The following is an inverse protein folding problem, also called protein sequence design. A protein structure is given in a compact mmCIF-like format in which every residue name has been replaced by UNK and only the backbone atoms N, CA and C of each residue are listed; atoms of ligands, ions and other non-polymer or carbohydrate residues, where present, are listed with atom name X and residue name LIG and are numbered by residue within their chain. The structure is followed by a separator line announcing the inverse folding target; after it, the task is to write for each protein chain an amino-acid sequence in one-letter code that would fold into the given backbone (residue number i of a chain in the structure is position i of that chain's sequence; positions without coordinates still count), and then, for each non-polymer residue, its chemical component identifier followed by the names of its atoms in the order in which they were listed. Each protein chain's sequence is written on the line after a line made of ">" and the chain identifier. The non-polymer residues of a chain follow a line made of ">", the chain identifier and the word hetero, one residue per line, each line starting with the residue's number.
data_IF_175281740865
#
_entry.id   IF_175281740865
#
_cell.length_a   1.000
_cell.length_b   1.000
_cell.length_c   1.000
_cell.angle_alpha   90.00
_cell.angle_beta   90.00
_cell.angle_gamma   90.00
#
_symmetry.space_group_name_H-M   'P 1'
#
loop_
_entity.id
_entity.type
_entity.pdbx_description
1 polymer ?
#
# COMPACT_ATOMS: atom_id res chain seq x y z
N UNK A 1 -7.05 12.59 3.07
CA UNK A 1 -6.52 12.95 1.58
C UNK A 1 -6.83 14.60 1.41
N UNK A 2 -8.31 15.09 1.66
CA UNK A 2 -8.51 16.56 1.65
C UNK A 2 -7.81 17.37 2.10
N UNK A 3 -7.42 17.13 2.88
CA UNK A 3 -6.88 18.48 4.04
C UNK A 3 -4.94 18.22 3.73
N UNK A 4 -4.50 16.98 3.13
CA UNK A 4 -3.31 17.35 3.00
C UNK A 4 -3.81 17.80 0.83
N UNK A 5 -4.29 18.01 0.11
CA UNK A 5 -4.77 18.56 -1.08
C UNK A 5 -4.65 19.82 -0.50
N UNK A 6 -5.39 20.41 0.10
CA UNK A 6 -6.05 21.91 0.68
C UNK A 6 -5.08 22.51 0.92
N UNK A 7 -3.36 22.26 1.34
CA UNK A 7 -2.39 22.77 1.65
C UNK A 7 -1.19 22.71 0.49
N UNK A 8 -1.38 21.41 -0.17
CA UNK A 8 -0.09 21.62 -1.31
C UNK A 8 -0.33 22.95 -2.53
N UNK A 9 0.14 23.60 -2.72
CA UNK A 9 0.49 24.75 -3.99
C UNK A 9 0.14 24.45 -5.03
N UNK A 10 0.27 22.81 -5.42
CA UNK A 10 0.29 23.06 -6.99
C UNK A 10 -0.99 22.46 -7.16
N UNK A 11 -2.13 22.20 -5.75
CA UNK A 11 -3.67 21.59 -6.08
C UNK A 11 -4.44 22.68 -6.00
N UNK A 12 -5.97 22.49 -6.84
CA UNK A 12 -6.98 23.17 -6.23
C UNK A 12 -7.80 22.63 -6.36
N UNK A 13 -8.10 21.92 -4.81
CA UNK A 13 -9.42 21.02 -4.22
C UNK A 13 -10.75 21.89 -4.92
N UNK A 14 -11.51 21.48 -5.46
CA UNK A 14 -12.67 21.49 -6.49
C UNK A 14 -13.68 21.39 -5.41
N UNK A 15 -13.56 19.84 -4.84
CA UNK A 15 -15.03 19.30 -4.45
C UNK A 15 -14.43 17.92 -3.94
N UNK A 16 -15.92 17.58 -3.13
CA UNK A 16 -15.75 16.12 -2.35
C UNK A 16 -17.16 16.02 -2.87
N UNK A 17 -17.12 14.39 -2.75
CA UNK A 17 -18.01 13.41 -2.93
C UNK A 17 -18.48 12.49 -2.04
N UNK A 18 -19.92 12.28 -1.18
CA UNK A 18 -20.14 11.66 -0.41
C UNK A 18 -21.70 11.21 -0.03
N UNK A 19 -21.89 10.09 -0.08
CA UNK A 19 -23.72 9.78 -0.86
C UNK A 19 -23.97 9.55 0.58
N UNK A 20 -23.49 9.69 1.70
CA UNK A 20 -24.33 9.94 3.07
C UNK A 20 -24.34 11.28 3.21
N UNK A 21 -25.62 11.96 3.46
CA UNK A 21 -25.96 13.03 3.70
C UNK A 21 -25.68 13.86 4.66
N UNK A 22 -25.25 13.45 5.99
CA UNK A 22 -24.84 13.86 7.36
C UNK A 22 -23.32 14.00 7.24
N UNK A 23 -22.72 12.94 6.16
CA UNK A 23 -21.25 13.07 6.13
C UNK A 23 -21.02 13.84 4.97
N UNK A 24 -21.80 13.86 4.35
CA UNK A 24 -21.48 14.86 2.74
C UNK A 24 -21.47 16.09 3.35
N UNK A 25 -22.55 17.19 4.31
CA UNK A 25 -23.13 18.25 5.24
C UNK A 25 -21.84 18.60 6.01
N UNK A 26 -21.24 17.99 6.84
CA UNK A 26 -19.80 17.76 7.75
C UNK A 26 -18.80 18.02 6.57
N UNK A 27 -18.86 16.88 5.68
CA UNK A 27 -17.18 17.42 4.79
C UNK A 27 -17.31 18.47 4.04
N UNK A 28 -18.65 19.07 3.71
CA UNK A 28 -18.93 20.24 2.87
C UNK A 28 -18.19 21.54 3.64
N UNK A 29 -19.19 21.52 5.06
CA UNK A 29 -18.24 22.77 6.09
C UNK A 29 -16.87 22.34 6.64
N UNK A 30 -16.43 21.44 6.47
CA UNK A 30 -15.54 21.27 7.23
C UNK A 30 -14.35 21.97 6.22
N UNK A 31 -14.41 22.20 5.11
CA UNK A 31 -13.19 22.58 4.07
C UNK A 31 -14.18 23.49 2.97
N UNK A 32 -14.85 23.91 3.72
CA UNK A 32 -15.72 25.07 2.80
C UNK A 32 -15.88 24.81 1.19
N UNK A 33 -16.53 23.67 0.72
CA UNK A 33 -16.03 23.16 -0.61
C UNK A 33 -17.98 22.49 -1.05
N UNK A 34 -18.03 22.59 -2.32
CA UNK A 34 -19.23 21.72 -3.04
C UNK A 34 -19.16 20.10 -2.58
N UNK A 35 -19.82 19.66 -1.98
CA UNK A 35 -19.69 18.41 -1.62
C UNK A 35 -20.93 17.41 -2.48
N UNK A 36 -20.86 16.67 -2.96
CA UNK A 36 -21.78 16.39 -4.17
C UNK A 36 -22.39 14.83 -3.52
N UNK A 37 -23.41 14.52 -3.86
CA UNK A 37 -24.02 13.33 -3.47
C UNK A 37 -23.97 12.04 -4.34
N UNK A 38 -23.26 12.07 -5.44
CA UNK A 38 -22.97 11.11 -6.37
C UNK A 38 -21.60 11.22 -7.35
N UNK A 39 -20.42 10.63 -7.69
CA UNK A 39 -19.72 10.92 -8.50
C UNK A 39 -19.91 11.41 -10.27
N UNK A 40 -21.19 11.25 -10.42
CA UNK A 40 -21.96 11.92 -11.49
C UNK A 40 -21.83 13.21 -11.33
N UNK A 41 -22.63 13.99 -10.61
CA UNK A 41 -23.16 15.22 -10.15
C UNK A 41 -21.57 16.22 -10.12
N UNK A 42 -20.51 15.02 -9.41
CA UNK A 42 -18.99 15.96 -9.25
C UNK A 42 -18.27 16.25 -10.43
N UNK A 43 -18.59 15.28 -11.33
CA UNK A 43 -18.01 15.27 -12.81
C UNK A 43 -18.89 15.86 -13.50
N UNK A 44 -19.78 16.08 -13.39
CA UNK A 44 -20.75 17.37 -14.23
C UNK A 44 -20.69 18.52 -13.97
N UNK A 45 -20.04 19.41 -12.91
CA UNK A 45 -19.68 20.30 -12.42
C UNK A 45 -18.74 20.92 -12.16
N UNK A 46 -17.79 19.79 -11.85
CA UNK A 46 -16.61 20.31 -11.78
C UNK A 46 -15.20 19.66 -12.38
N UNK A 47 -14.10 20.33 -13.14
CA UNK A 47 -12.92 19.69 -13.85
C UNK A 47 -11.98 19.45 -13.37
N UNK A 48 -12.02 17.73 -13.06
CA UNK A 48 -11.00 17.27 -12.54
C UNK A 48 -10.06 16.09 -13.55
N UNK A 49 -8.60 16.73 -12.80
CA UNK A 49 -7.56 16.12 -13.19
C UNK A 49 -7.06 15.30 -12.21
N UNK A 50 -7.49 14.85 -10.93
CA UNK A 50 -7.02 13.68 -10.27
C UNK A 50 -8.06 13.52 -9.05
N UNK A 51 -8.48 12.23 -9.14
CA UNK A 51 -10.10 11.96 -8.18
C UNK A 51 -9.08 11.21 -7.32
N UNK A 52 -9.42 11.07 -5.72
CA UNK A 52 -8.87 10.34 -4.76
C UNK A 52 -10.05 9.53 -4.40
N UNK A 53 -9.79 8.32 -4.77
CA UNK A 53 -11.06 7.14 -4.30
C UNK A 53 -10.72 6.68 -2.64
N UNK A 54 -11.37 6.84 -1.63
CA UNK A 54 -11.12 6.71 -0.18
C UNK A 54 -12.62 5.86 0.40
N UNK A 55 -13.23 5.60 -0.69
CA UNK A 55 -14.50 4.62 -0.19
C UNK A 55 -14.01 3.54 0.18
N UNK A 56 -14.59 2.63 1.91
CA UNK A 56 -13.88 1.88 2.12
C UNK A 56 -15.01 0.29 2.14
N UNK A 57 -16.50 0.75 1.69
CA UNK A 57 -17.30 -0.63 1.49
C UNK A 57 -17.43 -1.35 2.63
N UNK A 58 -18.29 -2.27 3.01
CA UNK A 58 -18.34 -3.65 3.63
C UNK A 58 -16.94 -4.00 4.30
N UNK A 59 -16.38 -4.50 3.07
CA UNK A 59 -14.65 -5.19 3.15
C UNK A 59 -13.80 -3.70 2.62
N UNK A 60 -12.99 -3.31 3.35
CA UNK A 60 -11.53 -2.79 2.65
C UNK A 60 -11.48 -3.07 1.28
N UNK A 61 -11.71 -1.97 0.28
CA UNK A 61 -11.35 -1.93 -1.15
C UNK A 61 -12.36 -2.32 -2.18
N UNK A 62 -13.72 -2.89 -1.22
CA UNK A 62 -15.17 -3.36 -1.76
C UNK A 62 -16.12 -2.21 -2.85
N UNK A 63 -15.87 -1.01 -2.31
CA UNK A 63 -16.82 0.02 -2.95
C UNK A 63 -15.19 1.17 -3.73
N UNK A 64 -14.38 0.38 -4.33
CA UNK A 64 -12.82 1.29 -5.44
C UNK A 64 -13.17 0.97 -6.34
N UNK A 65 -13.93 0.10 -7.14
CA UNK A 65 -13.83 -0.18 -8.46
C UNK A 65 -15.02 0.83 -9.15
N UNK A 66 -16.10 1.16 -8.73
CA UNK A 66 -16.97 1.86 -9.66
C UNK A 66 -16.20 3.28 -9.75
N UNK A 67 -15.79 3.79 -8.40
CA UNK A 67 -15.86 5.66 -8.75
C UNK A 67 -14.29 5.28 -9.37
N UNK A 68 -13.20 4.65 -9.51
CA UNK A 68 -12.61 4.31 -9.78
C UNK A 68 -12.20 4.37 -11.40
N UNK A 69 -13.66 3.57 -11.85
CA UNK A 69 -13.65 3.27 -13.48
C UNK A 69 -14.05 4.69 -14.09
N UNK A 70 -15.08 5.16 -13.24
CA UNK A 70 -15.68 6.15 -13.48
C UNK A 70 -14.83 7.30 -13.64
N UNK A 71 -13.75 7.44 -12.81
CA UNK A 71 -12.69 9.01 -13.03
C UNK A 71 -11.61 8.67 -14.23
N UNK A 72 -11.39 7.25 -13.93
CA UNK A 72 -10.66 7.52 -15.53
C UNK A 72 -11.58 7.12 -16.73
N UNK A 73 -12.17 6.95 -16.62
CA UNK A 73 -13.01 6.85 -18.14
C UNK A 73 -13.32 8.26 -18.75
N UNK A 74 -13.57 9.12 -17.56
CA UNK A 74 -13.95 10.48 -17.83
C UNK A 74 -12.33 11.20 -17.82
N UNK A 75 -11.57 10.72 -17.67
CA UNK A 75 -10.30 11.61 -18.24
C UNK A 75 -9.49 11.99 -17.27
N UNK A 76 -9.71 11.62 -15.47
CA UNK A 76 -8.83 11.73 -14.24
C UNK A 76 -7.70 10.74 -13.89
N UNK A 77 -7.06 11.62 -13.88
CA UNK A 77 -5.99 10.88 -12.85
C UNK A 77 -6.78 10.16 -11.46
N UNK A 78 -6.33 9.32 -10.99
CA UNK A 78 -6.77 8.00 -9.44
C UNK A 78 -5.80 7.82 -9.14
N UNK A 79 -5.90 8.23 -7.05
CA UNK A 79 -5.38 7.84 -6.29
C UNK A 79 -6.33 7.29 -5.52
N UNK A 80 -6.08 5.58 -5.56
CA UNK A 80 -7.05 4.26 -4.35
C UNK A 80 -6.68 4.35 -3.50
N UNK A 81 -7.16 4.37 -2.32
CA UNK A 81 -7.33 3.85 -1.11
C UNK A 81 -6.37 2.43 -1.14
N UNK A 82 -6.07 1.68 -0.41
CA UNK A 82 -5.71 0.28 -0.31
C UNK A 82 -6.64 -0.61 0.56
N UNK A 83 -6.51 -1.68 0.23
CA UNK A 83 -6.27 -2.76 -0.49
C UNK A 83 -7.09 -1.82 -2.15
N UNK A 84 -6.29 -2.11 -3.51
CA UNK A 84 -6.68 -1.41 -4.29
C UNK A 84 -8.13 -1.91 -4.46
N UNK A 85 -8.83 -3.45 -4.15
CA UNK A 85 -9.72 -4.00 -3.99
C UNK A 85 -9.95 -5.48 -3.47
N UNK A 86 -10.73 -5.50 -3.10
CA UNK A 86 -11.29 -6.86 -2.44
C UNK A 86 -11.34 -8.05 -3.28
N UNK A 87 -11.31 -7.85 -4.61
CA UNK A 87 -11.73 -8.59 -5.57
C UNK A 87 -11.04 -8.66 -6.39
N UNK A 88 -9.46 -9.30 -6.89
CA UNK A 88 -8.52 -9.64 -8.17
C UNK A 88 -9.44 -8.91 -9.24
N UNK A 89 -10.30 -9.84 -9.55
CA UNK A 89 -11.06 -9.14 -11.06
C UNK A 89 -11.35 -7.93 -10.94
N UNK A 90 -11.71 -7.60 -10.14
CA UNK A 90 -11.91 -6.25 -9.93
C UNK A 90 -10.60 -5.48 -9.89
N UNK A 91 -9.60 -5.45 -9.12
CA UNK A 91 -8.64 -5.19 -9.58
C UNK A 91 -7.69 -4.92 -11.01
N UNK A 92 -7.97 -6.33 -11.60
CA UNK A 92 -7.52 -6.16 -12.74
C UNK A 92 -8.33 -5.17 -13.95
N UNK A 93 -9.64 -5.35 -13.59
CA UNK A 93 -10.34 -4.52 -14.31
C UNK A 93 -9.94 -2.66 -14.54
N UNK A 94 -9.76 -2.45 -12.99
CA UNK A 94 -9.58 -0.94 -12.84
C UNK A 94 -7.75 -0.36 -13.84
N UNK A 95 -6.81 -1.76 -12.99
CA UNK A 95 -5.73 -1.55 -13.70
C UNK A 95 -5.54 -1.55 -15.21
N UNK A 96 -6.59 -2.50 -16.06
CA UNK A 96 -6.94 -2.78 -17.33
C UNK A 96 -7.42 -1.15 -17.90
N UNK A 97 -8.56 -0.73 -16.83
CA UNK A 97 -8.72 0.71 -17.32
C UNK A 97 -8.25 1.85 -17.32
N UNK A 98 -6.98 1.86 -16.55
CA UNK A 98 -5.97 3.60 -16.80
C UNK A 98 -5.36 3.05 -17.56
N UNK A 99 -4.78 1.67 -18.20
CA UNK A 99 -4.44 1.81 -19.15
C UNK A 99 -4.99 1.97 -20.75
N UNK A 100 -5.95 1.61 -20.69
CA UNK A 100 -6.77 2.03 -21.85
C UNK A 100 -7.04 3.18 -22.41
N UNK A 101 -7.26 3.75 -20.76
CA UNK A 101 -7.46 5.97 -21.11
C UNK A 101 -6.00 6.10 -20.65
N UNK A 102 -4.56 5.61 -21.11
CA UNK A 102 -3.43 5.91 -20.41
C UNK A 102 -3.71 7.22 -19.59
N UNK A 103 -4.35 7.01 -18.65
CA UNK A 103 -4.34 7.62 -16.80
C UNK A 103 -3.25 6.88 -15.88
N UNK A 104 -3.03 7.90 -15.01
CA UNK A 104 -2.38 7.11 -13.66
C UNK A 104 -3.68 6.48 -12.63
N UNK A 105 -3.12 5.47 -12.64
CA UNK A 105 -3.91 4.86 -11.67
C UNK A 105 -2.84 4.79 -10.20
N UNK A 106 -2.71 5.00 -9.35
CA UNK A 106 -2.11 4.93 -8.06
C UNK A 106 -2.85 4.48 -6.71
N UNK A 107 -1.85 3.83 -5.79
CA UNK A 107 -2.68 3.21 -5.15
C UNK A 107 -1.87 3.50 -3.49
N UNK A 108 -2.67 3.85 -2.35
CA UNK A 108 -2.08 4.68 -1.47
C UNK A 108 -1.08 3.80 -0.69
N UNK A 109 -0.13 3.35 -1.00
CA UNK A 109 0.82 1.92 -0.74
C UNK A 109 2.12 3.05 0.02
N UNK A 110 1.53 3.79 1.25
CA UNK A 110 2.43 5.00 1.72
C UNK A 110 3.91 4.33 2.52
N UNK A 111 3.88 3.08 2.92
CA UNK A 111 4.77 2.91 3.41
C UNK A 111 6.62 3.12 2.50
N UNK A 112 6.54 2.67 1.71
CA UNK A 112 7.67 2.98 0.55
C UNK A 112 7.77 4.48 0.60
N UNK A 113 7.27 5.40 0.57
CA UNK A 113 7.35 6.54 1.09
C UNK A 113 8.13 7.53 1.98
N UNK A 114 8.07 6.73 3.26
CA UNK A 114 8.46 6.71 4.50
C UNK A 114 10.18 6.99 4.43
N UNK A 115 10.64 8.55 4.94
CA UNK A 115 12.24 8.19 5.14
C UNK A 115 13.28 7.16 4.61
N UNK A 116 12.72 6.14 5.91
CA UNK A 116 13.16 4.65 6.02
C UNK A 116 13.83 4.20 4.77
N UNK A 117 12.71 3.97 4.22
CA UNK A 117 12.09 2.59 3.31
C UNK A 117 13.08 3.74 2.02
N UNK A 118 12.88 5.01 1.60
CA UNK A 118 13.57 5.45 0.45
C UNK A 118 15.12 5.69 0.74
N UNK A 119 15.36 5.34 2.06
CA UNK A 119 17.08 5.34 2.48
C UNK A 119 17.66 3.89 2.14
N UNK A 120 16.76 3.21 2.45
CA UNK A 120 17.12 1.71 2.21
C UNK A 120 17.16 1.52 1.09
N UNK A 121 16.28 2.26 -0.05
CA UNK A 121 15.83 1.73 -1.16
C UNK A 121 17.52 2.81 -2.06
N UNK A 122 17.54 3.41 -1.94
CA UNK A 122 18.59 4.27 -1.98
C UNK A 122 20.27 3.83 -2.03
N UNK A 123 20.14 3.09 -1.13
CA UNK A 123 21.32 1.85 -0.57
C UNK A 123 20.92 0.69 -0.99
N UNK A 124 19.99 0.05 -1.74
CA UNK A 124 19.88 -1.15 -2.56
C UNK A 124 20.32 -0.52 -3.94
N UNK A 125 19.76 0.68 -4.54
CA UNK A 125 20.30 1.74 -5.73
C UNK A 125 21.94 1.83 -6.03
N UNK A 126 22.41 2.17 -5.04
CA UNK A 126 23.78 2.00 -4.95
C UNK A 126 24.71 0.93 -4.84
N UNK A 127 24.01 -0.44 -5.09
CA UNK A 127 24.61 -1.63 -4.81
C UNK A 127 25.24 -2.08 -3.77
N UNK A 128 24.73 -0.76 -2.59
CA UNK A 128 25.14 -1.79 -1.16
C UNK A 128 24.78 -2.54 -0.41
N UNK A 129 23.76 -3.12 -1.31
CA UNK A 129 23.41 -4.49 -0.69
C UNK A 129 23.62 -5.93 -1.33
N UNK A 130 23.84 -5.55 -2.98
CA UNK A 130 24.50 -6.59 -3.89
C UNK A 130 23.46 -7.63 -4.34
N UNK A 131 23.28 -8.49 -4.35
CA UNK A 131 22.26 -9.72 -5.21
C UNK A 131 21.24 -9.98 -3.94
N UNK A 132 20.35 -9.65 -4.31
CA UNK A 132 19.21 -9.63 -3.04
C UNK A 132 19.13 -11.63 -2.51
N UNK A 133 19.51 -11.59 -1.35
CA UNK A 133 18.76 -13.19 -0.68
C UNK A 133 17.56 -13.21 0.18
N UNK A 134 17.87 -12.74 1.11
CA UNK A 134 16.47 -12.86 1.67
C UNK A 134 15.68 -11.34 1.85
N UNK A 135 14.44 -11.58 2.41
CA UNK A 135 13.65 -10.42 3.37
C UNK A 135 12.71 -10.65 4.18
N UNK A 136 12.64 -10.06 5.35
CA UNK A 136 11.90 -10.74 6.70
C UNK A 136 10.76 -9.71 6.92
N UNK A 137 9.71 -9.64 7.17
CA UNK A 137 9.05 -8.58 7.53
C UNK A 137 7.76 -8.64 8.58
N UNK A 138 7.57 -8.54 9.00
CA UNK A 138 6.61 -8.58 10.58
C UNK A 138 5.96 -6.69 10.99
N UNK A 139 4.69 -7.04 10.74
CA UNK A 139 3.87 -6.66 11.43
C UNK A 139 2.75 -6.61 12.71
N UNK A 140 2.61 -6.13 13.49
CA UNK A 140 1.54 -6.46 14.59
C UNK A 140 0.95 -5.42 15.33
N UNK A 141 -0.47 -5.40 15.39
CA UNK A 141 -1.29 -4.14 15.72
C UNK A 141 -2.45 -5.04 16.16
N UNK A 142 -3.43 -4.26 17.30
CA UNK A 142 -4.36 -4.70 17.96
C UNK A 142 -5.47 -4.34 17.07
N UNK A 143 -6.53 -5.18 16.25
CA UNK A 143 -7.84 -4.69 15.81
C UNK A 143 -8.88 -5.79 16.00
N UNK A 144 -9.51 -5.41 16.04
CA UNK A 144 -10.76 -6.31 16.69
C UNK A 144 -11.92 -6.74 15.88
N UNK A 145 -11.87 -5.83 14.39
CA UNK A 145 -12.29 -5.60 13.33
C UNK A 145 -13.02 -7.36 13.19
N UNK A 146 -13.92 -8.27 12.37
CA UNK A 146 -14.00 -9.52 12.44
C UNK A 146 -14.98 -9.29 10.84
N UNK A 147 -14.53 -8.33 10.24
CA UNK A 147 -15.71 -8.03 9.10
C UNK A 147 -15.68 -9.43 8.38
N UNK A 148 -14.46 -10.44 7.79
CA UNK A 148 -14.35 -11.55 7.28
C UNK A 148 -13.50 -12.15 7.75
N UNK A 149 -13.77 -13.85 7.48
CA UNK A 149 -12.47 -14.48 7.96
C UNK A 149 -11.26 -14.11 7.48
N UNK A 150 -10.67 -13.72 6.57
CA UNK A 150 -9.48 -13.47 5.80
C UNK A 150 -9.16 -11.97 6.03
N UNK A 151 -9.96 -10.82 6.57
CA UNK A 151 -10.25 -9.36 7.13
C UNK A 151 -8.46 -8.69 7.56
N UNK A 152 -7.67 -9.80 8.48
CA UNK A 152 -6.76 -9.62 8.43
C UNK A 152 -5.52 -9.50 7.61
N UNK A 153 -5.71 -10.51 6.80
CA UNK A 153 -4.61 -11.02 5.48
C UNK A 153 -4.93 -9.92 4.73
N UNK A 154 -5.98 -9.43 4.31
CA UNK A 154 -6.47 -8.75 3.05
C UNK A 154 -6.91 -7.10 3.11
N UNK A 155 -6.62 -6.63 4.98
CA UNK A 155 -6.27 -5.16 5.11
C UNK A 155 -5.29 -4.67 5.61
N UNK A 156 -4.31 -5.64 6.77
CA UNK A 156 -3.35 -5.18 7.03
C UNK A 156 -2.25 -5.14 5.72
N UNK A 157 -2.11 -6.20 5.16
CA UNK A 157 -0.90 -7.02 4.63
C UNK A 157 -0.77 -6.15 3.30
N UNK A 158 -1.50 -5.51 2.26
CA UNK A 158 -1.27 -4.89 1.40
C UNK A 158 0.13 -4.08 1.18
N UNK A 159 0.44 -3.20 2.15
CA UNK A 159 1.49 -2.35 2.94
C UNK A 159 3.25 -3.73 2.85
N UNK A 160 2.70 -4.66 3.66
CA UNK A 160 3.80 -5.40 4.07
C UNK A 160 4.08 -6.46 2.76
N UNK A 161 3.01 -6.70 1.73
CA UNK A 161 3.77 -7.58 0.40
C UNK A 161 4.46 -6.13 -0.30
N UNK A 162 3.51 -5.06 -0.55
CA UNK A 162 4.20 -4.21 -1.24
C UNK A 162 5.81 -3.64 -0.69
N UNK A 163 5.64 -3.33 0.37
CA UNK A 163 7.31 -3.14 0.63
C UNK A 163 8.30 -4.21 0.42
N UNK A 164 7.47 -5.58 0.49
CA UNK A 164 8.67 -6.75 0.25
C UNK A 164 8.78 -6.70 -1.88
N UNK A 165 7.88 -6.80 -2.52
CA UNK A 165 7.85 -6.11 -3.83
C UNK A 165 8.58 -5.00 -4.01
N UNK A 166 9.03 -4.23 -3.55
CA UNK A 166 8.82 -2.85 -3.99
C UNK A 166 10.79 -3.20 -3.17
N UNK A 167 10.88 -3.61 -2.78
CA UNK A 167 12.41 -4.14 -2.47
C UNK A 167 13.42 -5.46 -3.15
N UNK A 168 12.54 -6.78 -3.52
CA UNK A 168 12.67 -7.59 -3.83
C UNK A 168 12.08 -8.31 -5.21
N UNK A 169 10.93 -7.30 -5.75
CA UNK A 169 10.58 -7.69 -7.11
C UNK A 169 9.20 -8.49 -6.79
N UNK A 170 9.25 -9.46 -8.21
CA UNK A 170 7.82 -9.86 -8.30
C UNK A 170 7.69 -11.12 -7.35
N UNK A 171 6.58 -11.47 -6.63
CA UNK A 171 6.67 -12.96 -6.07
C UNK A 171 6.00 -13.94 -6.81
N UNK A 172 6.72 -15.00 -7.08
CA UNK A 172 6.38 -16.42 -7.60
C UNK A 172 5.24 -17.07 -6.77
N UNK A 173 6.19 -17.22 -5.77
CA UNK A 173 5.42 -18.91 -4.77
C UNK A 173 4.63 -17.67 -3.35
N UNK A 174 3.85 -18.54 -2.98
CA UNK A 174 3.44 -18.42 -1.49
C UNK A 174 3.33 -19.83 -0.96
N UNK A 175 3.44 -19.94 0.42
CA UNK A 175 2.96 -20.75 0.89
C UNK A 175 2.46 -19.62 2.69
N UNK A 176 1.10 -20.29 3.70
CA UNK A 176 0.77 -19.09 4.16
C UNK A 176 0.47 -20.62 5.23
N UNK A 177 0.52 -20.53 6.98
CA UNK A 177 0.09 -20.79 7.73
C UNK A 177 -0.74 -19.69 8.50
N UNK A 178 -2.09 -20.27 9.22
CA UNK A 178 -2.49 -18.79 9.80
C UNK A 178 -3.25 -19.64 11.16
N UNK A 179 -3.77 -18.91 12.15
CA UNK A 179 -4.45 -19.27 13.19
C UNK A 179 -5.68 -18.23 13.60
N UNK A 180 -6.40 -18.53 14.04
CA UNK A 180 -7.15 -18.19 14.85
C UNK A 180 -6.74 -17.51 16.72
N UNK A 181 -6.86 -16.77 16.99
CA UNK A 181 -6.59 -15.96 17.96
C UNK A 181 -7.41 -16.76 19.13
N UNK A 182 -6.87 -16.10 20.58
CA UNK A 182 -7.83 -16.72 21.32
C UNK A 182 -9.68 -15.79 21.16
N UNK A 183 -10.42 -16.74 20.94
CA UNK A 183 -12.09 -15.79 21.13
C UNK A 183 -11.92 -14.88 19.58
N UNK A 184 -11.11 -15.38 18.64
CA UNK A 184 -10.99 -14.99 17.38
C UNK A 184 -12.14 -15.29 16.06
N UNK A 185 -12.80 -14.83 15.37
CA UNK A 185 -13.46 -15.55 14.49
C UNK A 185 -13.01 -15.61 13.11
N UNK A 186 -12.06 -14.77 12.92
CA UNK A 186 -11.07 -14.17 11.76
C UNK A 186 -9.60 -15.16 12.09
N UNK A 187 -8.82 -15.46 11.34
CA UNK A 187 -7.69 -15.79 10.96
C UNK A 187 -6.81 -14.16 11.46
N UNK A 188 -6.55 -14.52 12.42
CA UNK A 188 -6.02 -12.96 13.71
C UNK A 188 -4.59 -12.87 13.19
N UNK A 189 -3.59 -14.00 13.12
CA UNK A 189 -2.16 -14.27 12.98
C UNK A 189 -2.05 -14.98 11.79
N UNK A 190 -1.24 -14.72 11.16
CA UNK A 190 -0.44 -15.24 9.80
C UNK A 190 1.35 -15.33 9.36
N UNK A 191 1.84 -16.78 9.32
CA UNK A 191 2.94 -16.69 8.80
C UNK A 191 3.11 -17.13 7.31
N UNK A 192 3.71 -16.13 6.42
CA UNK A 192 3.67 -16.23 5.09
C UNK A 192 5.17 -16.86 4.65
N UNK A 193 5.26 -17.95 4.12
CA UNK A 193 6.85 -18.18 3.11
C UNK A 193 6.51 -17.78 1.66
N UNK A 194 7.65 -16.99 0.84
CA UNK A 194 7.43 -16.28 -0.22
C UNK A 194 8.91 -16.90 -0.86
N UNK A 195 8.41 -17.44 -1.85
CA UNK A 195 9.91 -17.38 -3.59
C UNK A 195 9.39 -15.96 -4.50
N UNK A 196 10.70 -15.35 -4.55
CA UNK A 196 10.11 -14.05 -5.64
C UNK A 196 10.84 -14.80 -7.10
N UNK A 197 10.41 -13.85 -8.05
CA UNK A 197 10.90 -14.70 -9.35
C UNK A 197 12.27 -14.52 -9.63
N UNK A 198 12.97 -13.88 -8.71
CA UNK A 198 14.44 -13.73 -9.32
C UNK A 198 15.51 -14.87 -8.33
N UNK A 199 14.46 -15.96 -7.53
CA UNK A 199 15.09 -16.69 -7.11
C UNK A 199 15.08 -16.09 -5.49
N UNK A 200 15.00 -15.53 -4.90
CA UNK A 200 15.07 -14.52 -3.19
C UNK A 200 14.19 -14.99 -2.43
N UNK A 201 14.08 -15.53 -1.43
CA UNK A 201 13.16 -15.77 -0.34
C UNK A 201 12.85 -14.38 0.52
N UNK A 202 11.67 -14.76 1.38
CA UNK A 202 11.13 -14.42 2.19
C UNK A 202 10.07 -14.91 3.40
N UNK A 203 10.15 -14.08 4.19
CA UNK A 203 8.85 -14.37 5.05
C UNK A 203 8.38 -13.11 5.69
N UNK A 204 6.98 -13.13 5.99
CA UNK A 204 6.11 -12.06 6.85
C UNK A 204 5.32 -13.02 7.92
N UNK A 205 5.60 -12.20 9.14
CA UNK A 205 4.70 -12.68 10.34
C UNK A 205 3.74 -11.05 10.49
N UNK A 206 2.20 -12.01 9.92
CA UNK A 206 1.76 -10.78 10.54
C UNK A 206 0.25 -10.59 12.06
N UNK A 207 -0.14 -10.01 12.42
CA UNK A 207 -0.81 -10.11 13.78
C UNK A 207 -2.06 -9.10 14.36
N UNK A 208 -3.59 -9.36 14.03
CA UNK A 208 -3.92 -8.61 15.20
C UNK A 208 -4.40 -8.11 16.42
N UNK A 209 -3.73 -10.01 17.10
CA UNK A 209 -3.42 -10.05 18.70
C UNK A 209 -2.46 -9.16 19.02
N UNK A 210 -1.52 -8.39 19.02
CA UNK A 210 -0.88 -8.21 19.75
C UNK A 210 -1.02 -6.34 19.99
N UNK A 211 -1.09 -6.35 21.63
CA UNK A 211 -0.95 -5.34 22.01
C UNK A 211 0.21 -4.02 21.67
N UNK A 212 -0.20 -2.70 21.83
CA UNK A 212 0.40 -1.66 21.70
C UNK A 212 1.50 -1.45 23.05
N UNK A 213 2.74 -1.34 22.47
CA UNK A 213 4.41 -1.26 23.53
C UNK A 213 5.58 -2.35 23.07
N UNK A 214 5.48 -1.96 21.42
CA UNK A 214 6.63 -2.72 20.75
C UNK A 214 6.97 -1.81 19.40
N UNK A 215 7.80 -2.11 18.41
CA UNK A 215 7.74 -1.47 17.17
C UNK A 215 6.84 -2.05 16.46
N UNK A 216 5.62 -1.54 15.84
CA UNK A 216 4.36 -2.02 15.30
C UNK A 216 5.09 -2.98 13.74
N UNK A 217 6.26 -2.44 13.33
CA UNK A 217 6.57 -3.13 11.94
C UNK A 217 7.74 -2.94 11.81
N UNK A 218 8.62 -3.71 10.99
CA UNK A 218 10.32 -4.28 11.21
C UNK A 218 10.12 -4.58 9.83
N UNK A 219 11.05 -4.68 8.97
CA UNK A 219 11.83 -4.81 7.88
C UNK A 219 13.19 -5.07 7.84
N UNK A 220 13.18 -6.46 7.46
CA UNK A 220 15.17 -6.90 7.34
C UNK A 220 15.22 -7.50 6.46
N UNK A 221 16.49 -6.93 5.29
CA UNK A 221 16.66 -7.39 4.20
C UNK A 221 18.02 -7.72 4.10
N UNK A 222 18.59 -9.15 2.71
CA UNK A 222 20.56 -9.46 3.19
C UNK A 222 20.52 -9.46 1.72
N UNK A 223 21.63 -8.50 1.05
CA UNK A 223 22.33 -9.39 -0.14
C UNK A 223 23.86 -9.58 0.19
N UNK A 224 24.60 -10.10 -0.67
CA UNK A 224 25.66 -10.49 -0.50
C UNK A 224 26.63 -9.27 -0.48
N UNK A 225 26.29 -7.50 -0.37
CA UNK A 225 27.28 -6.74 0.06
C UNK A 225 26.88 -6.25 1.29
N UNK A 226 25.86 -6.39 2.32
CA UNK A 226 25.19 -5.67 2.98
C UNK A 226 23.78 -6.21 3.70
N UNK A 227 23.55 -5.85 4.80
CA UNK A 227 21.88 -5.67 5.08
C UNK A 227 21.38 -4.77 5.90
N UNK A 228 20.52 -4.83 5.30
CA UNK A 228 19.48 -3.84 5.93
C UNK A 228 18.27 -3.82 6.65
N UNK A 229 18.57 -3.13 7.82
CA UNK A 229 16.72 -3.02 8.68
C UNK A 229 16.27 -1.90 9.05
N UNK A 230 14.68 -2.24 8.63
CA UNK A 230 14.15 -0.66 9.30
C UNK A 230 13.27 -1.12 10.41
N UNK A 231 13.47 -0.03 11.10
CA UNK A 231 12.54 -0.33 12.44
C UNK A 231 11.38 0.63 12.28
N UNK A 232 9.88 -0.11 12.74
CA UNK A 232 9.02 0.92 12.92
C UNK A 232 8.79 1.74 11.57
N UNK A 233 8.93 1.35 10.58
CA UNK A 233 8.99 1.61 9.00
C UNK A 233 9.19 3.15 8.72
N UNK A 234 9.01 4.41 9.49
CA UNK A 234 9.11 5.50 9.41
C UNK A 234 9.87 5.83 10.96
N UNK A 235 10.61 5.03 11.22
CA UNK A 235 11.50 5.80 12.50
C UNK A 235 13.09 5.45 12.14
N UNK A 236 13.85 4.73 11.52
CA UNK A 236 15.01 4.25 11.40
C UNK A 236 15.19 3.45 10.70
N UNK A 237 16.30 3.66 9.53
CA UNK A 237 17.14 2.36 9.07
C UNK A 237 18.40 2.44 8.96
N UNK A 238 18.65 1.04 9.04
CA UNK A 238 20.42 0.74 9.38
C UNK A 238 20.90 -0.18 8.48
N UNK A 239 22.02 -0.12 7.81
CA UNK A 239 22.72 -0.73 7.02
C UNK A 239 23.93 -0.96 7.63
N UNK A 240 23.78 -2.30 7.49
CA UNK A 240 25.44 -3.20 7.52
C UNK A 240 26.41 -3.62 6.42
N UNK A 241 27.08 -2.99 6.56
CA UNK A 241 28.04 -3.39 5.09
C UNK A 241 28.84 -4.69 5.55
N UNK A 242 28.64 -5.46 4.54
CA UNK A 242 29.16 -6.52 4.37
C UNK A 242 31.26 -6.47 4.52
N UNK A 243 31.87 -6.94 6.19
CA UNK A 243 33.09 -7.08 5.62
C UNK A 243 33.39 -5.68 6.32
N UNK A 244 32.51 -4.69 6.61
CA UNK A 244 32.90 -3.84 7.78
C UNK A 244 32.41 -3.17 9.10
N UNK A 245 32.75 -2.66 9.92
CA UNK A 245 32.76 -2.91 11.24
C UNK A 245 31.67 -1.30 11.65
N UNK A 246 32.13 -0.40 10.47
CA UNK A 246 30.89 0.93 10.40
C UNK A 246 29.71 0.54 9.81
N UNK A 247 28.47 1.03 10.92
CA UNK A 247 27.03 0.67 10.15
C UNK A 247 26.67 2.07 9.90
N UNK A 248 25.74 2.09 8.49
CA UNK A 248 24.92 3.60 8.57
C UNK A 248 23.86 3.47 9.36
N UNK A 249 23.32 4.89 9.78
CA UNK A 249 21.87 4.65 10.69
C UNK A 249 21.55 5.69 10.13
N UNK A 250 20.20 5.86 9.47
CA UNK A 250 19.21 6.72 9.05
C UNK A 250 18.20 6.52 10.57
N UNK A 251 18.23 8.14 10.94
CA UNK A 251 17.40 8.15 12.26
C UNK A 251 16.07 9.42 11.78
N UNK A 252 14.64 9.28 12.53
CA UNK A 252 14.20 10.19 12.47
C UNK A 252 14.45 11.18 13.44
N UNK A 253 15.19 12.77 12.90
CA UNK A 253 15.34 13.49 14.59
C UNK A 253 14.09 13.92 15.40
N UNK A 254 14.39 13.68 16.55
CA UNK A 254 13.43 14.49 17.89
C UNK A 254 13.27 15.94 17.33
N UNK A 255 13.87 16.90 16.80
CA UNK A 255 13.53 18.05 17.04
C UNK A 255 14.17 18.45 14.98
N UNK A 256 12.96 18.90 14.66
CA UNK A 256 12.84 19.49 13.06
C UNK A 256 11.41 19.20 12.09
N UNK A 257 11.07 17.47 12.89
CA UNK A 257 9.79 16.88 11.83
C UNK A 257 9.86 15.66 12.76
N UNK A 258 9.81 14.91 13.66
CA UNK A 258 9.58 13.81 13.28
C UNK A 258 8.42 13.20 12.75
N UNK A 259 9.08 12.61 11.40
CA UNK A 259 7.37 12.04 10.73
C UNK A 259 6.67 11.41 11.69
N UNK A 260 5.19 11.19 11.41
CA UNK A 260 4.21 10.70 11.98
C UNK A 260 3.48 9.75 11.51
N UNK A 261 2.78 9.15 11.77
CA UNK A 261 2.15 8.41 10.50
C UNK A 261 0.99 9.49 9.38
N UNK A 262 0.46 10.62 10.00
CA UNK A 262 -0.01 11.14 8.86
C UNK A 262 0.96 11.34 7.97
N UNK A 263 1.69 11.70 8.17
CA UNK A 263 3.03 12.49 7.45
C UNK A 263 3.23 11.43 6.34
N UNK A 264 2.92 10.45 6.70
CA UNK A 264 3.36 8.76 5.50
C UNK A 264 2.02 8.93 3.94
N UNK A 265 0.95 9.75 5.02
CA UNK A 265 0.41 10.13 3.51
C UNK A 265 0.49 11.52 2.75
N UNK A 266 1.20 12.49 3.83
CA UNK A 266 1.79 13.32 3.01
C UNK A 266 2.56 13.05 2.24
N UNK A 267 3.28 12.17 2.39
CA UNK A 267 4.88 11.84 1.29
C UNK A 267 4.12 11.44 -0.02
N UNK A 268 2.92 10.44 0.30
CA UNK A 268 2.29 9.82 -0.59
C UNK A 268 2.15 10.41 -1.66
N UNK A 269 1.07 11.24 -1.07
CA UNK A 269 0.30 12.06 -1.99
C UNK A 269 0.92 13.77 -2.70
N UNK A 270 2.06 13.82 -2.01
CA UNK A 270 3.19 14.97 -2.72
C UNK A 270 3.76 14.44 -3.98
N UNK A 271 4.33 12.98 -3.31
CA UNK A 271 5.28 12.85 -4.41
C UNK A 271 4.10 12.30 -5.87
N UNK A 272 3.01 11.78 -5.63
CA UNK A 272 1.81 11.54 -6.90
C UNK A 272 1.75 13.14 -7.40
N UNK A 273 1.46 13.59 -6.93
CA UNK A 273 1.23 15.41 -7.57
C UNK A 273 2.23 15.62 -8.13
N UNK A 274 3.37 15.13 -7.57
CA UNK A 274 5.02 15.84 -8.46
C UNK A 274 5.58 14.54 -9.20
N UNK A 275 5.15 13.61 -9.58
CA UNK A 275 4.63 12.31 -10.67
C UNK A 275 4.02 13.16 -11.73
N UNK A 276 2.41 13.43 -11.48
CA UNK A 276 1.68 13.62 -12.57
C UNK A 276 2.29 15.14 -12.92
N UNK A 277 2.82 16.14 -12.38
CA UNK A 277 3.27 17.49 -12.89
C UNK A 277 4.42 17.22 -13.63
N UNK A 278 5.34 16.45 -13.28
CA UNK A 278 6.55 16.06 -14.31
C UNK A 278 6.19 15.65 -15.38
N UNK A 279 4.86 15.07 -15.58
CA UNK A 279 4.21 13.81 -17.10
C UNK A 279 5.19 12.45 -16.80
N UNK A 280 4.93 12.12 -16.03
CA UNK A 280 6.26 10.73 -15.66
C UNK A 280 4.54 9.84 -16.25
N UNK A 281 5.23 8.91 -17.49
CA UNK A 281 4.37 7.89 -17.68
C UNK A 281 3.46 6.77 -16.85
N UNK A 282 2.07 6.60 -17.16
CA UNK A 282 1.29 5.69 -15.90
C UNK A 282 2.10 4.32 -15.34
N UNK A 283 2.81 3.77 -16.74
CA UNK A 283 3.24 2.63 -16.24
C UNK A 283 4.51 2.74 -15.36
N UNK A 284 5.02 3.89 -15.05
CA UNK A 284 6.60 4.19 -14.19
C UNK A 284 6.07 5.12 -13.25
N UNK A 285 4.67 5.45 -12.74
CA UNK A 285 4.34 5.56 -11.24
C UNK A 285 4.86 4.65 -10.48
N UNK A 286 5.37 5.49 -9.50
CA UNK A 286 5.62 4.70 -7.90
C UNK A 286 4.51 4.40 -7.12
N UNK A 287 4.35 3.18 -6.49
CA UNK A 287 2.65 2.76 -5.76
C UNK A 287 2.02 2.71 -7.07
N UNK A 288 1.81 2.44 -8.15
CA UNK A 288 0.54 2.23 -9.28
C UNK A 288 -0.40 0.94 -9.11
N UNK A 289 -1.39 0.81 -9.89
CA UNK A 289 -2.57 0.11 -9.37
C UNK A 289 -2.13 -1.14 -10.19
N UNK A 290 -0.87 -1.37 -10.53
CA UNK A 290 -0.14 -2.62 -10.54
C UNK A 290 0.49 -3.56 -10.24
N UNK A 291 1.34 -2.62 -8.89
CA UNK A 291 1.91 -2.81 -8.01
C UNK A 291 0.69 -2.87 -6.57
N UNK A 292 -0.37 -2.42 -6.45
CA UNK A 292 -1.46 -3.03 -5.93
C UNK A 292 -1.97 -3.84 -6.34
N UNK A 293 -2.31 -4.64 -7.82
CA UNK A 293 -2.85 -5.80 -8.26
C UNK A 293 -1.86 -6.78 -7.58
N UNK A 294 -0.22 -6.70 -7.57
CA UNK A 294 0.29 -7.48 -7.58
C UNK A 294 0.57 -7.87 -5.89
N UNK A 295 0.37 -7.10 -5.20
CA UNK A 295 0.06 -6.88 -3.67
C UNK A 295 -1.17 -7.92 -3.52
N UNK A 296 -2.62 -7.35 -4.12
CA UNK A 296 -3.78 -8.46 -3.88
C UNK A 296 -3.67 -9.76 -4.22
N UNK A 297 -2.97 -9.92 -5.34
CA UNK A 297 -2.93 -11.57 -5.74
C UNK A 297 -1.69 -12.30 -5.05
N UNK A 298 -0.93 -11.72 -4.33
CA UNK A 298 0.31 -12.81 -3.46
C UNK A 298 -0.91 -12.95 -2.22
N UNK A 299 -1.52 -11.86 -1.33
CA UNK A 299 -2.68 -12.02 -0.64
C UNK A 299 -3.48 -13.11 -0.65
N UNK A 300 -4.18 -13.26 -2.23
CA UNK A 300 -5.20 -14.14 -2.86
C UNK A 300 -4.27 -15.56 -2.43
N UNK A 301 -2.99 -15.29 -3.25
CA UNK A 301 -2.74 -17.11 -2.79
C UNK A 301 -2.04 -17.51 -2.04
N UNK A 302 -1.73 -16.52 -0.86
CA UNK A 302 -1.77 -17.12 0.89
C UNK A 302 -3.24 -17.26 1.43
N UNK A 303 -4.38 -16.33 1.02
CA UNK A 303 -5.54 -17.43 1.44
C UNK A 303 -5.70 -18.56 1.02
N UNK A 304 -5.53 -18.63 -0.36
CA UNK A 304 -5.96 -20.00 -1.08
C UNK A 304 -4.85 -20.95 -0.38
N UNK A 305 -3.20 -20.65 0.15
CA UNK A 305 -2.87 -21.60 0.85
C UNK A 305 -3.41 -21.83 1.84
N UNK A 306 -4.09 -21.39 2.72
CA UNK A 306 -4.05 -21.24 3.93
C UNK A 306 -5.63 -22.31 3.46
N UNK A 307 -6.72 -21.85 2.47
CA UNK A 307 -7.70 -23.11 2.29
C UNK A 307 -7.80 -24.13 1.83
N UNK A 308 -6.20 -24.49 1.19
CA UNK A 308 -5.62 -25.56 0.35
C UNK A 308 -4.36 -26.22 1.15
N UNK A 309 -4.03 -26.02 2.28
CA UNK A 309 -2.92 -26.20 2.62
C UNK A 309 -1.81 -26.75 1.86
N UNK A 310 -1.64 -25.83 0.70
CA UNK A 310 -0.37 -26.09 0.03
C UNK A 310 0.42 -24.31 -0.77
N UNK A 311 1.77 -25.24 -1.16
CA UNK A 311 2.50 -23.39 -2.00
C UNK A 311 1.31 -23.14 -2.94
N UNK A 312 0.77 -22.15 -3.44
CA UNK A 312 0.53 -21.20 -4.36
C UNK A 312 1.52 -20.68 -5.21
N UNK A 313 1.10 -20.76 -6.61
CA UNK A 313 1.61 -19.68 -7.52
C UNK A 313 1.16 -18.60 -7.53
N UNK A 314 0.98 -17.75 -7.86
CA UNK A 314 0.87 -16.17 -8.02
C UNK A 314 -0.02 -16.11 -9.21
N UNK A 315 0.91 -16.90 -10.34
CA UNK A 315 0.43 -16.82 -11.71
C UNK A 315 -1.14 -17.72 -12.28
N UNK A 316 -1.41 -18.37 -10.60
CA UNK A 316 -2.69 -19.22 -10.87
C UNK A 316 -3.62 -18.66 -10.30
N UNK A 317 -3.06 -17.45 -9.82
CA UNK A 317 -4.52 -16.56 -9.26
C UNK A 317 -5.10 -15.57 -10.72
N UNK A 318 -4.21 -14.89 -11.39
CA UNK A 318 -4.17 -14.57 -12.52
C UNK A 318 -5.25 -14.70 -13.77
N UNK A 319 -5.09 -16.45 -14.11
CA UNK A 319 -5.51 -16.94 -14.28
C UNK A 319 -7.38 -17.50 -14.04
N UNK A 320 -7.98 -16.85 -13.00
CA UNK A 320 -9.12 -16.86 -12.91
C UNK A 320 -9.80 -15.99 -13.28
#
# INVERSE_FOLDING_TARGET
>A
HAAIYEKNPKINLVGLCEKDPSRNQTAGSQFNLPCYASIDELFAKEEIHLCSVTTGGYEYGSDHLEPTIYALTNGSHVLCEKPISNSIANAFEMVQTAERYNKILAVNLNHRFTPAARIAKQWQLDNRIGTPLFINMSIWIHNPNESSPFFHIKALHPHSVDIMCHFFGDIEHVHCFAMKGPNRKIWSNAQFNIKFKDGAVGSLTGSYDIQRGHPMERCEFAGINGRVVIDDMYREATLYPAGDLVKSVYTNPIFGGMESFTDTFVNRINHLVDEIDRNVAPQDIDGSGLDGLKAQVALEAAVQSIIHEKVIRTDDILKI
#
